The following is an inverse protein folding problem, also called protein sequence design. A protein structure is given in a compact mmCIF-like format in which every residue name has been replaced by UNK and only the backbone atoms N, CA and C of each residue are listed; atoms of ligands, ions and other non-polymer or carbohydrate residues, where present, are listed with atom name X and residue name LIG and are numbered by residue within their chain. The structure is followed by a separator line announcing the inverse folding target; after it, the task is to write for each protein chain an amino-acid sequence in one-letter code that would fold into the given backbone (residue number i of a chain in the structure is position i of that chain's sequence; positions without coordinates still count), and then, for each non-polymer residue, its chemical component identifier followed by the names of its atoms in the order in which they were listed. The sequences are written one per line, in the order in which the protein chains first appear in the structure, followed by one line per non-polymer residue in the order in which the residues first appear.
data_IF_828411225822
#
_entry.id   IF_828411225822
#
_cell.length_a   1.000
_cell.length_b   1.000
_cell.length_c   1.000
_cell.angle_alpha   90.00
_cell.angle_beta   90.00
_cell.angle_gamma   90.00
#
_symmetry.space_group_name_H-M   'P 1'
#
loop_
_entity.id
_entity.type
_entity.pdbx_description
1 polymer ?
#
# COMPACT_ATOMS: atom_id res chain seq x y z
N UNK A 1 11.28 -0.58 2.44
CA UNK A 1 9.54 -0.24 2.45
C UNK A 1 8.96 -0.43 0.99
N UNK A 2 9.68 0.29 0.00
CA UNK A 2 9.15 0.04 -1.03
C UNK A 2 9.08 -1.11 -1.77
N UNK A 3 9.06 -2.30 -1.67
CA UNK A 3 9.07 -3.79 -1.82
C UNK A 3 8.08 -4.14 -1.23
N UNK A 4 8.01 -4.09 -0.11
CA UNK A 4 6.71 -4.17 0.59
C UNK A 4 5.28 -3.48 -0.30
N UNK A 5 5.44 -2.08 -0.29
CA UNK A 5 4.50 -1.79 -0.81
C UNK A 5 4.24 -2.34 -2.20
N UNK A 6 5.31 -2.16 -3.47
CA UNK A 6 5.07 -3.01 -4.56
C UNK A 6 4.36 -4.51 -4.66
N UNK A 7 4.76 -5.48 -3.29
CA UNK A 7 4.33 -6.35 -3.48
C UNK A 7 2.65 -6.29 -2.72
N UNK A 8 2.29 -5.32 -2.13
CA UNK A 8 0.67 -5.24 -1.57
C UNK A 8 0.28 -4.67 -2.78
N UNK A 9 0.49 -4.28 -3.75
CA UNK A 9 0.15 -3.28 -4.74
C UNK A 9 -0.17 -4.39 -5.62
N UNK A 10 0.44 -5.64 -5.48
CA UNK A 10 0.50 -6.49 -7.39
C UNK A 10 -0.44 -7.33 -6.43
N UNK A 11 -0.81 -7.69 -4.93
CA UNK A 11 -2.16 -8.56 -4.27
C UNK A 11 -3.17 -7.67 -4.19
N UNK A 12 -3.20 -6.73 -4.29
CA UNK A 12 -4.22 -5.77 -4.72
C UNK A 12 -4.78 -5.93 -6.21
N UNK A 13 -3.92 -5.76 -6.67
CA UNK A 13 -4.68 -6.17 -8.73
C UNK A 13 -5.09 -7.74 -8.80
N UNK A 14 -4.33 -8.53 -7.48
CA UNK A 14 -4.81 -9.94 -8.45
C UNK A 14 -5.93 -10.38 -7.46
N UNK A 15 -5.99 -9.51 -6.38
CA UNK A 15 -7.44 -9.53 -5.54
C UNK A 15 -9.14 -8.92 -6.39
N UNK A 16 -8.53 -7.68 -7.24
CA UNK A 16 -9.50 -7.22 -7.82
C UNK A 16 -9.70 -8.07 -9.13
N UNK A 17 -8.91 -8.53 -9.56
CA UNK A 17 -9.26 -9.63 -11.07
C UNK A 17 -9.82 -10.77 -10.32
N UNK A 18 -9.83 -10.90 -9.21
CA UNK A 18 -10.50 -12.46 -8.72
C UNK A 18 -11.13 -11.73 -8.37
N UNK A 19 -12.14 -10.50 -8.61
CA UNK A 19 -13.29 -10.24 -7.50
C UNK A 19 -13.30 -9.98 -5.89
N UNK A 20 -12.28 -10.00 -5.42
CA UNK A 20 -12.10 -10.25 -4.36
C UNK A 20 -11.72 -8.66 -3.51
N UNK A 21 -12.94 -7.98 -3.85
CA UNK A 21 -13.16 -6.36 -3.50
C UNK A 21 -13.05 -6.02 -1.92
N UNK A 22 -13.31 -7.14 -1.15
CA UNK A 22 -13.03 -6.82 -0.15
C UNK A 22 -11.71 -6.88 0.17
N UNK A 23 -10.80 -8.01 0.17
CA UNK A 23 -9.58 -7.89 0.01
C UNK A 23 -8.75 -6.84 -0.21
N UNK A 24 -9.28 -6.91 -1.42
CA UNK A 24 -8.63 -5.49 -2.41
C UNK A 24 -8.61 -4.17 -2.00
N UNK A 25 -9.90 -3.88 -1.47
CA UNK A 25 -9.65 -3.21 -0.53
C UNK A 25 -8.72 -2.48 1.02
N UNK A 26 -8.95 -3.95 1.58
CA UNK A 26 -8.12 -4.16 2.95
C UNK A 26 -6.40 -3.87 2.20
N UNK A 27 -5.88 -3.98 1.16
CA UNK A 27 -4.71 -4.26 0.62
C UNK A 27 -4.42 -2.46 0.59
N UNK A 28 -5.41 -2.11 -0.08
CA UNK A 28 -5.45 -0.89 -0.55
C UNK A 28 -5.21 0.49 0.90
N UNK A 29 -5.86 0.11 1.61
CA UNK A 29 -6.01 0.69 2.81
C UNK A 29 -4.18 0.74 3.78
N UNK A 30 -3.64 -0.60 3.52
CA UNK A 30 -2.68 -0.94 4.12
C UNK A 30 -1.87 -0.21 3.21
N UNK A 31 -1.63 0.03 1.97
CA UNK A 31 -0.55 0.50 1.03
C UNK A 31 -0.85 1.93 1.11
N UNK A 32 -1.79 2.77 1.55
CA UNK A 32 -1.88 3.70 1.90
C UNK A 32 -1.39 4.30 3.36
N UNK A 33 -1.53 3.69 4.09
CA UNK A 33 -1.01 3.47 5.64
C UNK A 33 0.29 3.94 5.50
N UNK A 34 1.15 2.81 4.76
CA UNK A 34 2.46 2.39 4.54
C UNK A 34 3.07 3.66 3.76
N UNK A 35 2.52 4.23 2.60
CA UNK A 35 2.94 5.66 1.82
C UNK A 35 2.85 6.73 2.68
N UNK A 36 2.09 6.95 3.62
CA UNK A 36 1.68 7.79 4.30
C UNK A 36 2.69 8.09 5.73
N UNK A 37 2.89 6.89 5.92
CA UNK A 37 4.03 6.33 7.24
C UNK A 37 5.86 7.02 6.78
N UNK A 38 5.68 6.58 5.33
CA UNK A 38 7.01 7.10 4.43
C UNK A 38 7.01 8.51 4.12
N UNK A 39 6.15 8.98 3.34
CA UNK A 39 6.12 10.37 3.55
C UNK A 39 6.21 10.97 4.48
N UNK A 40 5.98 10.60 6.00
CA UNK A 40 5.92 11.04 7.09
C UNK A 40 7.57 11.30 7.39
N UNK A 41 7.55 10.24 6.99
CA UNK A 41 9.51 9.93 7.42
C UNK A 41 10.67 11.02 6.50
N UNK A 42 9.92 10.94 5.45
CA UNK A 42 10.95 11.89 4.50
C UNK A 42 10.65 13.50 4.93
N UNK A 43 9.24 13.65 5.06
CA UNK A 43 9.09 15.54 5.91
C UNK A 43 9.67 15.53 6.65
N UNK A 44 9.95 14.76 7.64
CA UNK A 44 10.92 14.91 8.89
C UNK A 44 12.30 14.82 8.91
N UNK A 45 13.09 14.39 7.48
CA UNK A 45 14.09 14.08 7.43
C UNK A 45 14.27 16.06 6.41
N UNK A 46 13.58 16.35 6.20
CA UNK A 46 13.98 17.24 5.18
C UNK A 46 13.18 18.56 6.08
N UNK A 47 12.73 18.74 6.96
CA UNK A 47 12.59 19.65 7.73
C UNK A 47 13.50 19.63 8.75
#
# INVERSE_FOLDING_TARGET
LAAVIKDMEAQMREAATNLEFEKAARLRDEVKRLREMELDTLEGEVS
#
